data_IF_259509082125
#
_entry.id   IF_259509082125
#
_cell.length_a   1.000
_cell.length_b   1.000
_cell.length_c   1.000
_cell.angle_alpha   90.00
_cell.angle_beta   90.00
_cell.angle_gamma   90.00
#
_symmetry.space_group_name_H-M   'P 1'
#
loop_
_entity.id
_entity.type
_entity.pdbx_description
1 polymer ?
#
# COMPACT_ATOMS: atom_id res chain seq x y z
N UNK A 1 -24.44 -14.20 8.60
CA UNK A 1 -24.15 -15.37 8.34
C UNK A 1 -24.12 -16.20 6.82
N UNK A 2 -23.36 -15.45 5.99
CA UNK A 2 -22.94 -15.68 4.38
C UNK A 2 -22.12 -16.77 4.12
N UNK A 3 -22.70 -18.15 4.13
CA UNK A 3 -21.83 -19.11 3.87
C UNK A 3 -20.31 -18.61 3.12
N UNK A 4 -19.48 -19.13 3.48
CA UNK A 4 -18.21 -19.56 2.38
C UNK A 4 -18.85 -20.19 1.77
N UNK A 5 -18.40 -20.13 0.23
CA UNK A 5 -18.01 -21.27 -0.57
C UNK A 5 -18.78 -21.24 -2.20
N UNK A 6 -19.79 -20.33 -2.20
CA UNK A 6 -20.09 -20.29 -3.79
C UNK A 6 -19.55 -18.91 -4.71
N UNK A 7 -18.89 -19.08 -6.08
CA UNK A 7 -18.19 -18.29 -6.45
C UNK A 7 -19.44 -17.75 -7.39
N UNK A 8 -19.96 -15.90 -6.86
CA UNK A 8 -20.21 -15.47 -7.83
C UNK A 8 -20.20 -15.04 -9.32
N UNK A 9 -21.09 -15.98 -10.35
CA UNK A 9 -21.48 -15.74 -11.43
C UNK A 9 -21.34 -14.36 -12.18
N UNK A 10 -20.97 -13.55 -12.94
CA UNK A 10 -21.51 -12.48 -13.62
C UNK A 10 -21.35 -12.63 -15.14
N UNK A 11 -22.27 -11.84 -15.64
CA UNK A 11 -22.36 -11.97 -17.14
C UNK A 11 -21.86 -10.24 -17.90
N UNK A 12 -21.21 -10.92 -18.54
CA UNK A 12 -20.57 -9.67 -19.76
C UNK A 12 -21.58 -9.69 -20.73
N UNK A 13 -22.60 -8.30 -21.15
CA UNK A 13 -23.22 -8.32 -22.44
C UNK A 13 -22.26 -7.22 -23.55
N UNK A 14 -22.32 -7.13 -24.52
CA UNK A 14 -21.80 -6.73 -25.82
C UNK A 14 -21.79 -5.10 -25.51
N UNK A 15 -23.08 -4.71 -24.80
CA UNK A 15 -23.13 -3.44 -24.48
C UNK A 15 -22.42 -2.66 -22.95
N UNK A 16 -21.05 -3.41 -22.73
CA UNK A 16 -20.67 -3.24 -21.19
C UNK A 16 -21.74 -3.19 -20.34
N UNK A 17 -22.83 -4.15 -20.34
CA UNK A 17 -23.31 -4.35 -19.23
C UNK A 17 -23.01 -5.55 -18.02
N UNK A 18 -22.85 -5.37 -17.33
CA UNK A 18 -22.50 -6.71 -16.58
C UNK A 18 -24.49 -6.92 -15.64
N UNK A 19 -24.25 -8.15 -15.50
CA UNK A 19 -25.26 -8.92 -14.82
C UNK A 19 -25.14 -9.74 -14.10
N UNK A 20 -25.08 -10.04 -12.47
CA UNK A 20 -25.19 -11.01 -11.69
C UNK A 20 -26.34 -11.58 -11.42
N UNK A 21 -25.93 -13.24 -11.87
CA UNK A 21 -27.00 -14.44 -11.63
C UNK A 21 -27.29 -14.59 -10.66
N UNK A 22 -26.35 -14.64 -9.49
CA UNK A 22 -26.83 -15.10 -7.94
C UNK A 22 -28.21 -13.70 -7.84
N UNK A 23 -27.80 -12.48 -8.15
CA UNK A 23 -29.27 -11.38 -7.81
C UNK A 23 -30.21 -11.32 -8.86
N UNK A 24 -29.53 -12.00 -9.80
CA UNK A 24 -30.72 -11.41 -11.06
C UNK A 24 -30.77 -10.16 -11.46
N UNK A 25 -29.73 -9.09 -11.24
CA UNK A 25 -29.79 -7.34 -11.76
C UNK A 25 -28.42 -7.53 -12.15
N UNK A 26 -28.30 -6.33 -12.58
CA UNK A 26 -27.43 -5.39 -13.51
C UNK A 26 -26.63 -5.09 -12.54
N UNK A 27 -25.39 -4.95 -12.40
CA UNK A 27 -24.14 -4.43 -11.53
C UNK A 27 -23.12 -3.53 -12.16
N UNK A 28 -22.71 -2.77 -11.78
CA UNK A 28 -21.66 -1.55 -12.24
C UNK A 28 -20.67 -2.04 -11.77
N UNK A 29 -19.50 -1.16 -12.59
CA UNK A 29 -17.87 -1.97 -11.45
C UNK A 29 -17.52 -1.26 -10.23
N UNK A 30 -18.34 -0.36 -9.54
CA UNK A 30 -18.03 -0.12 -8.27
C UNK A 30 -18.98 -1.04 -7.56
N UNK A 31 -20.24 -1.43 -8.23
CA UNK A 31 -20.73 -2.70 -7.10
C UNK A 31 -19.90 -4.05 -6.96
N UNK A 32 -19.12 -4.63 -8.29
CA UNK A 32 -18.02 -5.47 -8.16
C UNK A 32 -16.88 -5.14 -7.33
N UNK A 33 -16.34 -3.82 -7.32
CA UNK A 33 -15.26 -3.20 -6.50
C UNK A 33 -15.63 -3.53 -4.66
N UNK A 34 -16.79 -3.54 -4.95
CA UNK A 34 -17.58 -3.37 -2.96
C UNK A 34 -17.11 -5.08 -3.16
N UNK A 35 -17.89 -5.83 -3.68
CA UNK A 35 -17.84 -7.42 -3.54
C UNK A 35 -16.58 -8.07 -3.14
N UNK A 36 -15.40 -7.00 -4.29
CA UNK A 36 -14.36 -7.82 -3.56
C UNK A 36 -13.85 -6.90 -2.04
N UNK A 37 -14.41 -5.81 -2.20
CA UNK A 37 -13.79 -5.58 -0.35
C UNK A 37 -14.39 -6.17 0.66
N UNK A 38 -15.74 -7.00 0.46
CA UNK A 38 -16.65 -7.92 1.36
C UNK A 38 -16.64 -8.76 1.34
N UNK A 39 -15.18 -9.57 0.61
CA UNK A 39 -14.71 -10.78 0.48
C UNK A 39 -15.64 -11.94 0.11
N UNK A 40 -16.48 -11.44 -1.14
CA UNK A 40 -17.16 -11.96 -2.56
C UNK A 40 -16.73 -12.52 -3.57
N UNK A 41 -16.34 -13.81 -3.55
CA UNK A 41 -15.55 -13.99 -4.72
C UNK A 41 -16.69 -14.33 -6.31
N UNK A 42 -16.38 -14.29 -7.33
CA UNK A 42 -17.08 -13.87 -8.51
C UNK A 42 -16.30 -14.35 -9.54
N UNK A 43 -16.31 -14.27 -10.58
CA UNK A 43 -16.15 -14.96 -11.87
C UNK A 43 -16.83 -14.01 -13.05
N UNK A 44 -16.17 -13.57 -14.29
CA UNK A 44 -16.68 -12.75 -15.15
C UNK A 44 -16.56 -13.43 -16.49
N UNK A 45 -17.74 -13.51 -17.26
CA UNK A 45 -17.65 -14.46 -18.71
C UNK A 45 -18.61 -14.14 -19.21
N UNK A 46 -17.95 -13.52 -20.66
CA UNK A 46 -18.97 -13.05 -21.77
C UNK A 46 -19.63 -14.00 -21.99
N UNK A 47 -20.93 -12.72 -21.90
CA UNK A 47 -22.36 -14.28 -22.51
C UNK A 47 -22.80 -14.48 -23.29
N UNK A 48 -21.63 -14.15 -24.74
CA UNK A 48 -22.03 -14.84 -26.00
C UNK A 48 -20.68 -15.95 -26.30
N UNK A 49 -19.46 -15.64 -26.16
CA UNK A 49 -18.50 -16.29 -26.28
C UNK A 49 -17.88 -17.33 -25.02
N UNK A 50 -18.30 -17.31 -23.87
CA UNK A 50 -18.09 -17.81 -22.35
C UNK A 50 -16.74 -17.50 -22.00
N UNK A 51 -16.04 -16.67 -22.92
CA UNK A 51 -14.47 -16.12 -22.33
C UNK A 51 -14.57 -15.99 -21.07
N UNK A 52 -13.37 -16.01 -20.42
CA UNK A 52 -13.04 -15.53 -18.86
C UNK A 52 -12.71 -14.31 -19.12
N UNK A 53 -13.37 -13.37 -18.47
CA UNK A 53 -12.74 -11.87 -18.37
C UNK A 53 -12.79 -11.29 -17.33
N UNK A 54 -12.70 -12.11 -16.30
CA UNK A 54 -12.64 -12.07 -14.31
C UNK A 54 -11.46 -11.01 -14.67
N UNK A 55 -9.95 -11.46 -15.28
CA UNK A 55 -8.76 -10.36 -15.17
C UNK A 55 -9.12 -9.18 -15.44
N UNK A 56 -9.49 -9.18 -17.04
CA UNK A 56 -9.93 -7.92 -17.91
C UNK A 56 -10.89 -6.90 -16.86
N UNK A 57 -12.01 -7.84 -16.40
CA UNK A 57 -12.84 -6.80 -15.05
C UNK A 57 -11.94 -5.99 -14.16
N UNK A 58 -11.13 -6.90 -13.63
CA UNK A 58 -10.19 -6.71 -12.51
C UNK A 58 -9.45 -5.33 -12.66
N UNK A 59 -8.42 -5.46 -13.56
CA UNK A 59 -7.84 -4.43 -13.90
C UNK A 59 -8.51 -3.04 -14.37
N UNK A 60 -9.46 -3.42 -14.79
CA UNK A 60 -10.45 -2.05 -15.37
C UNK A 60 -11.14 -1.36 -13.49
N UNK A 61 -11.53 -2.36 -12.73
CA UNK A 61 -12.00 -1.87 -11.39
C UNK A 61 -10.64 -0.97 -11.15
N UNK A 62 -9.61 -1.65 -10.94
CA UNK A 62 -8.68 -1.21 -10.70
C UNK A 62 -8.12 0.67 -11.22
N UNK A 63 -8.16 0.50 -12.63
CA UNK A 63 -7.72 1.83 -13.30
C UNK A 63 -9.18 2.57 -13.00
N UNK A 64 -10.36 2.32 -12.75
CA UNK A 64 -11.85 3.43 -12.31
C UNK A 64 -11.15 3.89 -10.65
N UNK A 65 -10.94 2.96 -9.86
CA UNK A 65 -10.85 3.45 -8.80
C UNK A 65 -9.62 4.61 -8.43
N UNK A 66 -8.49 4.04 -9.14
CA UNK A 66 -6.92 4.96 -9.31
C UNK A 66 -7.53 5.95 -9.90
N UNK A 67 -8.64 6.20 -10.84
CA UNK A 67 -8.48 7.48 -11.27
C UNK A 67 -9.73 8.35 -10.59
N UNK A 68 -10.24 7.72 -9.78
CA UNK A 68 -11.49 8.90 -9.37
C UNK A 68 -11.11 8.83 -7.37
N UNK A 69 -10.20 8.74 -7.10
CA UNK A 69 -10.39 8.36 -5.58
C UNK A 69 -8.43 9.08 -5.46
N UNK A 70 -7.99 8.44 -4.13
CA UNK A 70 -6.97 8.85 -3.77
C UNK A 70 -6.02 7.36 -4.30
N UNK A 71 -5.27 7.89 -5.20
CA UNK A 71 -4.39 6.80 -6.04
C UNK A 71 -3.27 6.23 -4.92
N UNK A 72 -3.93 4.63 -5.05
CA UNK A 72 -3.07 4.16 -4.23
C UNK A 72 -1.73 3.33 -4.65
N UNK A 73 -1.57 3.42 -5.53
CA UNK A 73 -0.24 3.01 -6.59
C UNK A 73 0.50 4.19 -6.63
N UNK A 74 2.24 4.13 -6.16
CA UNK A 74 2.60 5.19 -6.98
C UNK A 74 2.79 4.92 -7.98
N UNK A 75 3.37 6.20 -8.86
CA UNK A 75 4.16 6.14 -9.67
C UNK A 75 5.08 5.96 -10.75
N UNK A 76 5.85 5.46 -9.39
CA UNK A 76 6.90 4.53 -9.54
C UNK A 76 7.08 3.40 -9.55
N UNK A 77 6.08 3.37 -9.01
CA UNK A 77 5.49 1.85 -8.66
C UNK A 77 5.09 1.22 -9.96
N UNK A 78 4.31 1.84 -10.84
CA UNK A 78 3.50 2.00 -12.20
C UNK A 78 4.39 1.52 -13.15
N UNK A 79 5.61 2.74 -12.90
CA UNK A 79 6.40 2.90 -13.93
C UNK A 79 7.58 1.44 -14.13
N UNK A 80 8.12 1.32 -12.53
CA UNK A 80 8.52 -0.49 -12.76
C UNK A 80 7.82 -1.72 -12.81
N UNK A 81 6.84 -1.58 -12.81
CA UNK A 81 5.74 -2.47 -13.33
C UNK A 81 5.31 -2.85 -14.77
N UNK A 82 5.26 -1.91 -15.08
CA UNK A 82 5.52 -1.71 -16.70
C UNK A 82 6.47 -2.31 -17.16
N UNK A 83 8.11 -1.60 -16.56
CA UNK A 83 9.06 -2.62 -17.00
C UNK A 83 9.18 -3.96 -16.69
N UNK A 84 8.48 -4.55 -16.14
CA UNK A 84 8.39 -6.15 -16.23
C UNK A 84 7.46 -7.01 -17.32
N UNK A 85 6.91 -6.68 -17.79
CA UNK A 85 6.41 -6.80 -19.30
C UNK A 85 7.23 -6.90 -19.89
N UNK A 86 7.31 -8.42 -20.73
CA UNK A 86 8.27 -8.55 -21.44
C UNK A 86 9.41 -9.07 -21.25
N UNK A 87 9.59 -8.82 -20.41
CA UNK A 87 11.07 -9.52 -19.34
C UNK A 87 11.13 -10.38 -19.16
N UNK A 88 12.10 -10.90 -18.95
CA UNK A 88 12.44 -12.68 -18.12
C UNK A 88 12.08 -12.85 -16.93
N UNK A 89 11.79 -11.75 -16.04
CA UNK A 89 10.85 -11.91 -14.58
C UNK A 89 9.12 -11.70 -14.86
N UNK A 90 8.77 -11.77 -15.96
CA UNK A 90 7.30 -11.81 -16.11
C UNK A 90 7.08 -13.07 -15.36
N UNK A 91 6.97 -14.28 -15.79
CA UNK A 91 6.61 -15.31 -15.13
C UNK A 91 7.00 -15.66 -13.48
N UNK A 92 7.94 -15.07 -12.97
CA UNK A 92 8.24 -14.58 -11.13
C UNK A 92 7.39 -13.96 -10.94
N UNK A 93 7.25 -12.83 -11.21
CA UNK A 93 6.90 -11.64 -10.44
C UNK A 93 5.35 -11.75 -9.97
N UNK A 94 4.50 -12.55 -11.05
CA UNK A 94 3.27 -12.18 -10.17
C UNK A 94 3.10 -13.19 -8.95
N UNK A 95 3.75 -14.24 -8.55
CA UNK A 95 4.37 -15.40 -7.92
C UNK A 95 4.84 -14.54 -6.62
N UNK A 96 5.63 -13.53 -6.43
CA UNK A 96 6.59 -12.62 -5.76
C UNK A 96 5.00 -11.73 -4.87
N UNK A 97 4.61 -11.06 -5.96
CA UNK A 97 3.36 -10.17 -5.83
C UNK A 97 2.40 -10.88 -4.82
N UNK A 98 1.93 -11.76 -5.33
CA UNK A 98 0.82 -12.84 -4.40
C UNK A 98 1.60 -13.04 -3.50
N UNK A 99 2.38 -13.84 -3.00
CA UNK A 99 3.13 -13.93 -1.62
C UNK A 99 3.47 -12.88 -0.83
N UNK A 100 3.72 -11.65 -1.62
CA UNK A 100 3.96 -10.42 -0.95
C UNK A 100 2.97 -9.81 0.00
N UNK A 101 1.88 -9.80 -1.05
CA UNK A 101 0.69 -8.80 -1.13
C UNK A 101 -0.07 -9.39 0.56
N UNK A 102 -0.08 -11.54 0.65
CA UNK A 102 -0.42 -12.06 1.73
C UNK A 102 -0.07 -11.96 2.92
N UNK A 103 1.59 -11.86 2.67
CA UNK A 103 2.27 -11.65 4.13
C UNK A 103 2.10 -10.26 4.67
N UNK A 104 1.47 -8.94 3.58
CA UNK A 104 1.29 -7.70 4.15
C UNK A 104 -0.32 -7.77 4.78
N UNK A 105 -1.14 -8.80 4.52
CA UNK A 105 -2.58 -8.45 5.00
C UNK A 105 -2.27 -9.67 5.73
N UNK A 106 -1.37 -10.39 6.36
CA UNK A 106 -1.47 -11.44 7.53
C UNK A 106 -0.76 -10.46 8.53
N UNK A 107 0.27 -9.96 8.73
CA UNK A 107 1.31 -8.62 9.63
C UNK A 107 0.10 -7.32 9.88
N UNK A 108 -1.42 -7.01 8.95
CA UNK A 108 -2.05 -5.91 9.36
C UNK A 108 -2.91 -6.42 10.10
N UNK A 109 -3.34 -7.50 9.86
CA UNK A 109 -4.50 -8.52 10.81
C UNK A 109 -3.80 -8.53 12.35
N UNK A 110 -2.34 -8.90 12.10
CA UNK A 110 -1.74 -8.89 13.39
C UNK A 110 -1.70 -7.83 14.44
N UNK A 111 -1.20 -6.90 13.27
CA UNK A 111 -1.31 -4.97 14.10
C UNK A 111 -2.82 -4.75 14.68
N UNK A 112 -3.60 -5.53 13.78
CA UNK A 112 -4.68 -4.59 14.23
C UNK A 112 -5.38 -5.12 15.33
N UNK A 113 -5.07 -6.91 15.58
CA UNK A 113 -5.40 -7.24 16.85
C UNK A 113 -4.44 -7.41 18.39
N UNK A 114 -3.36 -6.94 17.70
CA UNK A 114 -2.66 -6.14 18.85
C UNK A 114 -3.05 -4.96 19.50
N UNK A 115 -3.53 -4.49 18.60
CA UNK A 115 -3.73 -2.68 18.61
C UNK A 115 -5.53 -2.93 19.56
N UNK A 116 -5.95 -3.54 19.10
CA UNK A 116 -7.54 -4.08 19.71
C UNK A 116 -7.23 -4.88 20.82
N UNK A 117 -6.23 -5.25 21.58
CA UNK A 117 -5.97 -6.21 22.87
C UNK A 117 -5.12 -5.08 23.75
N UNK A 118 -4.25 -4.55 23.03
CA UNK A 118 -4.11 -3.17 24.05
C UNK A 118 -4.44 -1.99 24.15
N UNK A 119 -5.99 -1.93 23.83
CA UNK A 119 -6.82 -0.92 23.98
C UNK A 119 -8.48 -1.78 24.31
N UNK A 120 -8.78 -2.78 24.22
CA UNK A 120 -9.93 -3.34 24.43
C UNK A 120 -10.18 -4.01 25.97
N UNK A 121 -8.77 -4.06 26.39
CA UNK A 121 -8.93 -4.41 27.98
C UNK A 121 -8.69 -3.39 28.39
N UNK A 122 -8.92 -2.68 29.25
CA UNK A 122 -9.24 -1.30 30.18
C UNK A 122 -8.35 -1.57 31.40
N UNK A 123 -6.97 -2.05 31.16
CA UNK A 123 -6.01 -2.41 31.90
C UNK A 123 -4.97 -1.49 31.88
N UNK A 124 -4.84 -0.09 32.45
CA UNK A 124 -4.42 0.81 32.18
C UNK A 124 -2.74 0.55 32.33
N UNK A 125 -2.18 1.60 31.81
CA UNK A 125 -0.81 2.73 32.08
C UNK A 125 0.43 1.46 32.24
N UNK A 126 0.14 0.74 32.89
CA UNK A 126 1.54 -0.92 32.99
C UNK A 126 1.46 -1.56 32.44
N UNK A 127 0.47 -2.22 31.26
CA UNK A 127 1.03 -2.68 30.40
C UNK A 127 1.42 -1.68 28.83
N UNK A 128 1.47 -0.56 28.94
CA UNK A 128 2.04 0.34 27.78
C UNK A 128 3.73 0.24 28.38
N UNK A 129 4.08 0.61 29.43
CA UNK A 129 5.34 0.56 29.99
C UNK A 129 6.07 -0.15 29.79
N UNK A 130 5.43 -2.06 29.46
CA UNK A 130 6.38 -3.06 29.36
C UNK A 130 6.30 -3.38 28.07
N UNK A 131 5.10 -2.93 26.98
CA UNK A 131 4.97 -2.89 25.37
C UNK A 131 6.16 -2.19 24.88
N UNK A 132 6.50 -0.61 25.74
CA UNK A 132 7.50 0.27 25.08
C UNK A 132 8.94 -0.46 25.60
N UNK A 133 9.05 -1.27 26.25
CA UNK A 133 10.31 -1.31 26.71
C UNK A 133 10.84 -2.58 25.58
N UNK A 134 9.81 -3.84 25.50
CA UNK A 134 9.85 -4.52 24.70
C UNK A 134 9.96 -4.15 23.15
N UNK A 135 9.41 -3.19 23.07
CA UNK A 135 9.50 -2.85 21.15
C UNK A 135 10.52 -1.75 21.17
N UNK A 136 11.31 -1.18 22.46
CA UNK A 136 12.21 -0.75 22.40
C UNK A 136 14.04 -1.68 22.03
N UNK A 137 13.40 -2.60 22.97
CA UNK A 137 14.57 -4.23 22.70
C UNK A 137 14.44 -4.78 21.20
N UNK A 138 13.09 -4.53 20.84
CA UNK A 138 13.42 -5.18 19.34
C UNK A 138 13.65 -4.21 18.40
N UNK A 139 13.58 -2.76 18.84
CA UNK A 139 14.19 -2.33 17.91
C UNK A 139 15.35 -1.71 17.61
N UNK A 140 16.07 -1.51 18.93
CA UNK A 140 17.54 -2.26 19.14
C UNK A 140 18.20 -3.01 18.54
N UNK A 141 17.71 -4.75 18.65
CA UNK A 141 17.89 -5.37 17.84
C UNK A 141 17.96 -5.77 16.36
N UNK A 142 16.82 -4.93 16.02
CA UNK A 142 16.56 -4.69 14.46
C UNK A 142 17.98 -3.66 13.77
N UNK A 143 17.99 -2.62 14.70
CA UNK A 143 19.26 -1.54 14.44
C UNK A 143 20.70 -2.61 14.07
N UNK A 144 20.74 -3.34 15.00
CA UNK A 144 21.75 -4.87 15.12
C UNK A 144 21.89 -5.22 14.17
N UNK A 145 20.84 -5.62 13.79
CA UNK A 145 20.97 -6.82 12.45
C UNK A 145 21.27 -5.91 11.22
N UNK A 146 21.14 -4.90 11.22
CA UNK A 146 20.88 -4.04 9.83
C UNK A 146 22.13 -2.88 10.06
N UNK A 147 23.55 -3.34 10.24
CA UNK A 147 24.70 -2.39 9.82
C UNK A 147 24.62 -1.41 8.94
N UNK A 148 24.26 -1.36 7.81
CA UNK A 148 23.64 -0.29 7.12
C UNK A 148 22.78 1.03 7.06
N UNK A 149 22.06 0.41 8.21
CA UNK A 149 20.99 1.92 8.79
C UNK A 149 21.58 2.98 9.82
N UNK A 150 22.87 2.68 9.87
CA UNK A 150 23.35 3.03 11.16
C UNK A 150 24.19 4.30 10.71
N UNK A 151 25.11 3.88 9.38
CA UNK A 151 25.48 5.05 8.42
C UNK A 151 25.04 6.14 8.25
N UNK A 152 23.72 5.65 7.47
CA UNK A 152 22.59 6.94 6.85
C UNK A 152 21.96 7.89 8.43
N UNK A 153 21.97 7.59 9.26
CA UNK A 153 21.27 8.56 10.64
C UNK A 153 22.67 9.30 11.19
N UNK A 154 24.13 8.60 10.97
CA UNK A 154 25.42 9.44 11.48
C UNK A 154 25.83 10.87 10.41
N UNK A 155 25.72 10.10 8.93
CA UNK A 155 25.31 11.01 7.68
C UNK A 155 24.86 12.45 8.46
N UNK A 156 23.65 12.50 8.64
CA UNK A 156 22.83 13.45 8.75
C UNK A 156 22.66 13.96 9.62
N UNK A 157 23.35 13.79 11.27
CA UNK A 157 23.73 14.43 12.34
C UNK A 157 24.93 15.35 12.45
N UNK A 158 25.70 14.93 11.36
CA UNK A 158 27.06 16.18 11.28
C UNK A 158 27.41 16.92 10.16
N UNK A 159 25.98 17.18 9.72
CA UNK A 159 25.89 17.98 8.65
C UNK A 159 25.16 19.33 8.88
N UNK A 160 24.80 19.42 9.89
CA UNK A 160 24.15 20.43 10.98
C UNK A 160 24.74 21.29 12.06
N UNK A 161 25.95 20.99 11.93
CA UNK A 161 26.72 21.41 12.97
C UNK A 161 28.05 22.04 12.65
N UNK A 162 28.34 22.50 10.91
CA UNK A 162 29.42 23.38 10.61
C UNK A 162 28.86 24.31 9.39
N UNK A 163 28.76 25.45 10.04
CA UNK A 163 29.31 26.75 9.55
C UNK A 163 28.11 27.71 9.60
N UNK A 164 28.25 29.02 10.64
CA UNK A 164 27.74 30.22 10.38
C UNK A 164 29.26 31.03 9.75
N UNK A 165 29.16 31.83 8.96
CA UNK A 165 29.77 32.43 9.16
C UNK A 165 29.51 33.60 8.99
N UNK A 166 30.34 33.58 10.07
CA UNK A 166 30.38 35.53 10.70
C UNK A 166 31.03 36.63 9.41
N UNK A 167 29.61 37.20 9.80
CA UNK A 167 30.13 39.03 9.03
C UNK A 167 30.67 39.64 9.24
N UNK A 168 32.02 39.77 8.80
CA UNK A 168 32.98 41.04 9.57
C UNK A 168 32.09 42.73 8.84
N UNK A 169 31.65 43.29 10.05
CA UNK A 169 31.70 44.65 10.07
C UNK A 169 32.92 45.54 9.64
N UNK A 170 32.76 46.39 8.52
CA UNK A 170 33.59 47.24 8.18
C UNK A 170 33.44 48.71 8.41
N UNK A 171 33.00 49.02 8.98
CA UNK A 171 32.98 50.84 9.28
C UNK A 171 34.10 51.50 8.51
N UNK A 172 33.88 52.76 8.26
CA UNK A 172 34.75 53.87 8.54
C UNK A 172 35.29 53.84 7.20
N UNK A 173 35.32 55.11 6.25
CA UNK A 173 35.37 56.42 6.37
C UNK A 173 35.63 57.22 5.18
N UNK A 174 34.65 58.52 5.00
CA UNK A 174 34.97 59.65 4.74
C UNK A 174 35.98 59.84 3.68
N UNK A 175 35.93 61.01 2.97
CA UNK A 175 36.81 62.03 2.21
C UNK A 175 36.55 62.14 0.91
N UNK A 176 36.08 62.92 -0.02
CA UNK A 176 36.59 64.37 0.01
C UNK A 176 36.36 64.67 -1.66
N UNK A 177 36.14 65.75 -1.67
CA UNK A 177 36.43 66.59 -2.85
C UNK A 177 37.04 66.35 -4.16
N UNK A 178 35.79 67.02 -5.07
CA UNK A 178 36.10 68.00 -6.10
C UNK A 178 34.87 67.79 -6.89
#
# INVERSE_FOLDING_TARGET
KSGAGETVVIKKYANRRLYNTATSAYVTLEDLARMVREGVEFVVYDAKTNDDLTRTILTQIIFEEESRGEALLPVQFLRRLIGFYGGPMQGVLPRYLEMSLDSFSRQQEQFRTQLNRAFGTGAGAGLMEDAVRQNMVMFQKAMTLFPGFNAYTRAGAAEKTAEVPETPSRATAAGGTS
#
